data_IF_329382705746
#
_entry.id   IF_329382705746
#
_cell.length_a   1.000
_cell.length_b   1.000
_cell.length_c   1.000
_cell.angle_alpha   90.00
_cell.angle_beta   90.00
_cell.angle_gamma   90.00
#
_symmetry.space_group_name_H-M   'P 1'
#
loop_
_entity.id
_entity.type
_entity.pdbx_description
1 polymer ?
#
# COMPACT_ATOMS: atom_id res chain seq x y z
N UNK A 1 23.50 9.99 11.42
CA UNK A 1 24.58 9.31 10.94
C UNK A 1 24.96 10.11 9.96
N UNK A 2 26.03 10.78 9.19
CA UNK A 2 26.10 11.32 8.14
C UNK A 2 26.96 10.46 7.70
N UNK A 3 27.43 9.81 6.48
CA UNK A 3 28.39 8.93 5.89
C UNK A 3 29.73 10.18 5.20
N UNK A 4 30.58 9.11 5.52
CA UNK A 4 31.81 10.07 5.31
C UNK A 4 32.10 10.03 3.62
N UNK A 5 31.60 9.83 2.68
CA UNK A 5 31.77 9.65 1.25
C UNK A 5 31.00 10.93 1.00
N UNK A 6 30.17 11.16 1.37
CA UNK A 6 29.59 12.89 1.15
C UNK A 6 30.42 13.90 2.13
N UNK A 7 31.64 13.58 2.24
CA UNK A 7 32.97 14.91 2.53
C UNK A 7 33.43 15.28 0.88
N UNK A 8 33.26 14.13 0.03
CA UNK A 8 34.53 13.85 -1.15
C UNK A 8 33.68 15.05 -2.25
N UNK A 9 34.71 16.30 -2.98
CA UNK A 9 34.19 16.72 -3.73
C UNK A 9 34.69 16.05 -4.86
N UNK A 10 33.97 14.55 -5.51
CA UNK A 10 33.84 13.76 -6.15
C UNK A 10 33.31 12.55 -6.08
N UNK A 11 33.14 11.83 -7.01
CA UNK A 11 32.61 10.71 -6.98
C UNK A 11 33.73 9.55 -6.43
N UNK A 12 32.96 9.02 -4.89
CA UNK A 12 33.90 7.86 -4.62
C UNK A 12 34.27 6.49 -5.09
N UNK A 13 35.18 6.03 -5.28
CA UNK A 13 36.24 4.90 -5.97
C UNK A 13 35.55 3.53 -5.74
N UNK A 14 35.81 2.85 -6.39
CA UNK A 14 35.33 1.44 -6.05
C UNK A 14 35.76 0.60 -5.06
N UNK A 15 36.93 1.64 -4.17
CA UNK A 15 37.33 0.55 -3.06
C UNK A 15 36.83 1.64 -2.05
N UNK A 16 36.48 2.88 -1.73
CA UNK A 16 35.98 3.45 -0.80
C UNK A 16 34.71 3.23 -0.54
N UNK A 17 33.88 2.86 -1.26
CA UNK A 17 32.54 2.65 -1.55
C UNK A 17 32.35 0.84 -0.55
N UNK A 18 33.63 0.00 -1.28
CA UNK A 18 33.83 -1.30 -0.20
C UNK A 18 33.96 -1.09 0.68
N UNK A 19 34.69 -0.18 1.42
CA UNK A 19 35.63 0.29 2.65
C UNK A 19 34.57 0.45 3.56
N UNK A 20 33.15 1.52 2.96
CA UNK A 20 31.79 2.17 3.78
C UNK A 20 31.02 1.51 3.95
N UNK A 21 30.46 -0.03 2.93
CA UNK A 21 29.33 -0.20 2.64
C UNK A 21 28.73 -0.80 3.58
N UNK A 22 29.13 -1.10 5.15
CA UNK A 22 28.38 -1.12 6.34
C UNK A 22 28.32 -0.43 6.94
N UNK A 23 28.53 0.72 6.60
CA UNK A 23 28.48 2.27 7.23
C UNK A 23 26.48 2.17 7.43
N UNK A 24 25.96 2.31 8.02
CA UNK A 24 24.72 2.92 8.26
C UNK A 24 24.20 4.26 7.53
N UNK A 25 25.08 4.99 8.05
CA UNK A 25 24.56 6.58 7.31
C UNK A 25 25.12 6.69 5.72
N UNK A 26 26.00 5.61 4.94
CA UNK A 26 26.14 5.15 3.72
C UNK A 26 25.22 4.11 3.23
N UNK A 27 24.04 3.57 3.80
CA UNK A 27 23.30 2.40 3.34
C UNK A 27 22.74 3.09 1.88
N UNK A 28 22.94 2.47 1.02
CA UNK A 28 22.69 1.74 -0.52
C UNK A 28 22.34 3.77 -0.97
N UNK A 29 23.24 4.46 -1.29
CA UNK A 29 23.89 4.95 -2.30
C UNK A 29 24.12 4.29 -3.56
N UNK A 30 23.43 3.39 -3.72
CA UNK A 30 23.95 3.24 -5.44
C UNK A 30 24.01 4.43 -6.00
N UNK A 31 24.27 4.84 -6.99
CA UNK A 31 24.18 5.92 -8.11
C UNK A 31 22.66 5.49 -8.66
N UNK A 32 21.62 7.04 -8.15
CA UNK A 32 20.29 6.94 -7.96
C UNK A 32 20.20 7.24 -9.40
N UNK A 33 20.44 6.31 -10.43
CA UNK A 33 19.98 7.10 -11.76
C UNK A 33 18.69 7.75 -11.72
N UNK A 34 18.51 8.73 -11.72
CA UNK A 34 17.20 9.37 -11.58
C UNK A 34 16.25 9.09 -13.18
N UNK A 35 15.88 7.83 -13.43
CA UNK A 35 15.18 7.67 -14.26
C UNK A 35 13.51 8.06 -14.31
N UNK A 36 13.05 9.25 -15.63
CA UNK A 36 11.51 8.33 -15.04
C UNK A 36 11.05 7.91 -16.65
N UNK A 37 10.86 7.26 -16.43
CA UNK A 37 9.83 6.22 -17.24
C UNK A 37 8.89 6.76 -17.32
N UNK A 38 7.80 7.13 -18.40
CA UNK A 38 6.52 7.88 -18.59
C UNK A 38 5.02 7.07 -17.60
N UNK A 39 6.15 6.14 -16.52
CA UNK A 39 5.04 4.95 -15.70
C UNK A 39 4.71 5.71 -14.16
N UNK A 40 5.35 7.18 -14.11
CA UNK A 40 5.50 7.70 -12.55
C UNK A 40 4.10 8.25 -12.37
N UNK A 41 3.71 8.07 -13.14
CA UNK A 41 1.98 8.79 -12.97
C UNK A 41 0.87 7.62 -13.11
N UNK A 42 1.41 6.13 -13.28
CA UNK A 42 0.71 4.96 -13.54
C UNK A 42 1.04 4.38 -15.33
N UNK A 43 0.83 3.13 -15.43
CA UNK A 43 1.79 2.16 -16.09
C UNK A 43 1.44 1.94 -17.53
N UNK A 44 1.60 2.63 -19.15
CA UNK A 44 1.36 2.12 -19.97
C UNK A 44 2.96 2.55 -20.60
N UNK A 45 3.83 1.75 -21.00
CA UNK A 45 5.06 1.63 -21.41
C UNK A 45 5.28 3.22 -22.41
N UNK A 46 6.52 4.02 -22.55
CA UNK A 46 7.32 4.46 -23.71
C UNK A 46 8.52 5.01 -23.12
N UNK A 47 9.95 4.55 -23.16
CA UNK A 47 10.93 4.94 -22.53
C UNK A 47 11.60 6.02 -23.29
N UNK A 48 11.23 7.33 -22.59
CA UNK A 48 12.19 8.74 -22.78
C UNK A 48 12.96 8.39 -21.29
N UNK A 49 14.00 8.17 -21.28
CA UNK A 49 15.11 8.52 -20.20
C UNK A 49 15.25 10.23 -20.63
N UNK A 50 14.73 10.76 -18.73
CA UNK A 50 14.94 12.30 -18.85
C UNK A 50 14.42 12.17 -17.22
N UNK A 51 14.66 13.82 -17.21
CA UNK A 51 14.40 14.30 -15.80
C UNK A 51 13.65 15.02 -15.68
N UNK A 52 12.13 14.80 -14.39
CA UNK A 52 11.41 15.41 -14.46
C UNK A 52 11.67 17.01 -14.15
N UNK A 53 10.93 18.43 -14.61
CA UNK A 53 11.27 19.60 -14.32
C UNK A 53 9.62 20.03 -13.94
N UNK A 54 9.70 21.03 -12.89
CA UNK A 54 8.85 21.47 -12.46
C UNK A 54 8.83 22.88 -11.73
N UNK A 55 7.98 24.14 -12.13
CA UNK A 55 8.12 25.41 -11.78
C UNK A 55 8.04 25.18 -10.07
N UNK A 56 7.20 24.54 -9.57
CA UNK A 56 6.52 24.23 -7.81
C UNK A 56 4.47 24.28 -7.99
N UNK A 57 4.56 24.52 -9.62
CA UNK A 57 2.76 24.98 -9.74
C UNK A 57 2.12 23.23 -9.70
N UNK A 58 2.64 22.58 -10.33
CA UNK A 58 1.90 21.17 -10.25
C UNK A 58 1.97 20.52 -9.56
N UNK A 59 3.33 20.03 -8.43
CA UNK A 59 3.63 19.85 -7.29
C UNK A 59 3.07 21.12 -5.84
N UNK A 60 2.81 21.62 -5.96
CA UNK A 60 1.73 22.83 -5.51
C UNK A 60 0.02 21.74 -5.22
N UNK A 61 -0.15 21.20 -6.36
CA UNK A 61 -1.52 20.35 -6.70
C UNK A 61 -1.67 18.85 -6.12
N UNK A 62 -0.50 18.41 -6.50
CA UNK A 62 -0.07 16.55 -6.22
C UNK A 62 -0.08 16.68 -4.89
N UNK A 63 0.86 17.37 -4.10
CA UNK A 63 1.15 17.18 -2.55
C UNK A 63 0.74 18.24 -2.03
N UNK A 64 -0.37 18.94 -1.95
CA UNK A 64 -1.10 20.18 -0.93
C UNK A 64 -0.38 20.28 -0.07
N UNK A 65 -1.26 20.50 1.01
CA UNK A 65 -0.50 20.80 2.64
C UNK A 65 0.06 19.44 3.42
N UNK A 66 0.20 18.81 2.43
CA UNK A 66 1.23 17.65 3.53
C UNK A 66 2.85 17.69 3.49
N UNK A 67 3.11 18.40 2.08
CA UNK A 67 4.71 19.13 2.36
C UNK A 67 4.92 20.11 1.18
N UNK A 68 4.10 21.22 1.55
CA UNK A 68 4.05 22.56 0.95
C UNK A 68 5.27 22.99 0.68
N UNK A 69 6.62 22.34 1.37
CA UNK A 69 8.16 23.18 1.20
C UNK A 69 8.74 22.43 -0.20
N UNK A 70 7.97 21.58 -0.59
CA UNK A 70 8.79 20.95 -1.87
C UNK A 70 8.29 21.79 -3.17
N UNK A 71 7.21 22.88 -3.48
CA UNK A 71 6.58 23.21 -4.07
C UNK A 71 7.24 25.03 -4.00
N UNK A 72 7.55 25.15 -2.41
CA UNK A 72 8.32 26.70 -1.82
C UNK A 72 9.70 26.43 -2.98
N UNK A 73 10.59 24.70 -2.34
CA UNK A 73 11.89 24.88 -3.02
C UNK A 73 11.88 25.05 -4.15
N UNK A 74 10.78 24.47 -5.24
CA UNK A 74 11.26 24.42 -6.39
C UNK A 74 10.90 25.77 -7.23
N UNK A 75 9.81 26.50 -6.32
CA UNK A 75 9.68 28.28 -6.85
C UNK A 75 10.94 28.44 -6.80
N UNK A 76 11.69 28.63 -5.54
CA UNK A 76 12.94 29.35 -5.40
C UNK A 76 14.54 28.74 -5.61
N UNK A 77 14.00 27.54 -6.73
CA UNK A 77 14.84 27.42 -7.69
C UNK A 77 16.10 26.25 -6.80
N UNK A 78 15.55 25.58 -6.19
CA UNK A 78 16.34 24.72 -5.44
C UNK A 78 15.99 22.88 -4.98
N UNK A 79 16.55 22.07 -5.86
CA UNK A 79 16.29 20.47 -5.76
C UNK A 79 15.81 20.16 -4.84
N UNK A 80 14.56 19.94 -4.74
CA UNK A 80 13.66 19.25 -3.30
C UNK A 80 14.36 17.88 -3.24
N UNK A 81 14.76 17.73 -1.98
CA UNK A 81 15.50 15.62 -2.10
C UNK A 81 14.48 15.35 -1.14
N UNK A 82 14.05 13.87 -0.56
CA UNK A 82 13.55 13.31 0.92
C UNK A 82 14.83 12.38 0.86
N UNK A 83 15.45 11.83 0.10
CA UNK A 83 16.67 10.79 -0.12
C UNK A 83 17.30 11.40 0.84
N UNK A 84 17.95 10.80 1.81
CA UNK A 84 18.99 11.20 3.03
C UNK A 84 20.37 11.74 1.63
N UNK A 85 20.88 10.83 1.29
CA UNK A 85 21.92 10.97 0.25
C UNK A 85 21.89 11.88 -0.44
N UNK A 86 21.22 12.48 -1.31
CA UNK A 86 21.49 13.45 -2.22
C UNK A 86 21.62 14.99 -1.86
N UNK A 87 21.49 15.85 -0.90
CA UNK A 87 21.95 16.91 -0.52
C UNK A 87 22.54 16.89 0.57
N UNK A 88 23.99 17.27 -0.23
CA UNK A 88 25.42 17.46 0.62
C UNK A 88 25.23 18.13 1.67
N UNK A 89 26.41 18.54 2.86
CA UNK A 89 26.36 19.31 3.94
C UNK A 89 26.55 20.78 3.72
N UNK A 90 27.01 20.95 2.23
CA UNK A 90 26.98 22.64 1.86
C UNK A 90 25.58 22.85 1.43
N UNK A 91 24.72 21.59 1.17
CA UNK A 91 23.06 22.61 1.06
C UNK A 91 22.74 22.05 -0.19
N UNK A 92 24.00 21.89 -0.93
CA UNK A 92 23.76 21.38 -2.22
C UNK A 92 23.99 19.86 -2.97
N UNK A 93 23.12 19.91 -3.64
CA UNK A 93 23.05 18.48 -5.19
C UNK A 93 24.58 18.76 -6.12
N UNK A 94 25.16 17.73 -6.22
CA UNK A 94 25.82 17.25 -7.46
C UNK A 94 24.91 16.20 -8.54
N UNK A 95 25.13 16.53 -9.63
CA UNK A 95 24.34 16.16 -10.65
C UNK A 95 24.88 15.82 -11.71
N UNK A 96 25.66 14.52 -12.02
CA UNK A 96 26.12 13.36 -12.98
C UNK A 96 25.61 13.78 -14.33
N UNK A 97 25.03 14.36 -15.52
CA UNK A 97 24.59 14.02 -16.55
C UNK A 97 25.22 13.42 -17.89
N UNK A 98 24.83 11.59 -17.73
CA UNK A 98 25.67 11.44 -19.07
C UNK A 98 24.82 11.40 -20.33
N UNK A 99 24.92 11.43 -21.14
CA UNK A 99 24.63 11.45 -22.46
C UNK A 99 24.22 9.54 -23.25
N UNK A 100 23.54 9.13 -23.67
CA UNK A 100 23.56 8.01 -24.48
C UNK A 100 24.60 8.59 -25.61
N UNK A 101 25.64 7.79 -25.13
CA UNK A 101 26.75 7.76 -26.57
C UNK A 101 28.13 8.30 -26.08
N UNK A 102 28.58 8.76 -24.80
CA UNK A 102 29.57 9.19 -24.17
C UNK A 102 30.48 8.05 -23.75
N UNK A 103 31.49 7.88 -24.43
CA UNK A 103 32.51 6.77 -24.20
C UNK A 103 33.30 7.96 -22.83
N UNK A 104 33.32 8.37 -22.83
CA UNK A 104 34.16 9.73 -22.01
C UNK A 104 34.09 9.53 -20.52
N UNK A 105 34.71 8.57 -19.94
CA UNK A 105 34.62 8.52 -18.78
C UNK A 105 34.95 10.30 -17.53
N UNK A 106 34.02 10.22 -16.91
CA UNK A 106 33.79 11.36 -15.94
C UNK A 106 33.57 12.45 -16.48
N UNK A 107 32.29 12.77 -16.40
CA UNK A 107 30.97 13.75 -16.71
C UNK A 107 31.34 14.28 -15.92
N UNK A 108 31.51 15.80 -15.46
CA UNK A 108 31.76 16.60 -14.21
C UNK A 108 30.50 17.05 -13.63
N UNK A 109 30.35 17.09 -12.45
CA UNK A 109 29.69 17.54 -11.69
C UNK A 109 28.84 18.70 -11.70
N UNK A 110 27.61 19.24 -11.68
CA UNK A 110 27.22 20.16 -11.89
C UNK A 110 27.01 20.90 -10.32
N UNK A 111 27.16 21.76 -9.88
CA UNK A 111 26.48 22.08 -8.49
C UNK A 111 25.18 22.84 -8.37
N UNK A 112 24.32 22.19 -7.94
CA UNK A 112 22.63 22.63 -8.14
C UNK A 112 22.75 23.75 -6.48
N UNK A 113 21.55 24.29 -6.39
CA UNK A 113 20.90 24.88 -4.50
C UNK A 113 20.28 23.41 -4.91
N UNK A 114 20.19 22.88 -3.30
CA UNK A 114 19.38 21.87 -3.00
C UNK A 114 18.26 22.26 -1.71
N UNK A 115 17.73 21.32 -1.62
CA UNK A 115 17.03 21.52 -0.22
C UNK A 115 16.54 19.85 0.19
N UNK A 116 16.63 19.97 1.57
CA UNK A 116 16.17 18.57 1.91
C UNK A 116 14.41 18.69 2.39
N UNK A 117 13.86 17.90 2.02
CA UNK A 117 12.40 17.93 2.77
C UNK A 117 12.25 16.91 2.81
N UNK A 118 11.20 17.15 4.12
CA UNK A 118 10.68 15.42 4.84
C UNK A 118 9.41 15.28 4.23
N UNK A 119 8.95 14.34 3.71
CA UNK A 119 7.75 13.95 3.35
C UNK A 119 7.82 12.10 3.11
N UNK A 120 6.96 12.10 3.18
CA UNK A 120 6.56 10.46 3.11
C UNK A 120 6.16 9.86 1.07
N UNK A 121 6.24 11.20 0.45
CA UNK A 121 6.03 10.80 -0.69
C UNK A 121 7.12 10.22 -1.60
N UNK A 122 6.77 8.79 -2.21
CA UNK A 122 8.09 8.67 -3.59
C UNK A 122 8.62 9.28 -4.32
N UNK A 123 7.27 9.93 -4.53
CA UNK A 123 7.78 11.22 -6.07
C UNK A 123 9.46 12.06 -5.26
N UNK A 124 9.46 12.44 -4.16
CA UNK A 124 10.83 13.07 -3.03
C UNK A 124 11.95 11.97 -3.42
N UNK A 125 11.65 10.76 -3.79
CA UNK A 125 12.87 9.70 -3.94
C UNK A 125 13.30 9.92 -5.53
N UNK A 126 12.55 10.71 -6.38
CA UNK A 126 13.07 10.85 -8.00
C UNK A 126 13.74 12.49 -7.62
N UNK A 127 14.63 12.28 -8.24
CA UNK A 127 15.18 14.24 -8.46
C UNK A 127 14.25 15.24 -9.40
N UNK A 128 13.73 16.47 -8.79
CA UNK A 128 12.63 16.72 -9.51
C UNK A 128 13.76 18.20 -9.82
N UNK A 129 13.88 18.75 -10.83
CA UNK A 129 14.88 19.84 -11.26
C UNK A 129 13.97 21.16 -11.57
N UNK A 130 14.21 22.16 -10.83
CA UNK A 130 13.61 23.62 -11.09
C UNK A 130 13.66 24.02 -12.87
N UNK A 131 12.91 24.12 -13.09
CA UNK A 131 13.12 25.04 -14.60
C UNK A 131 14.06 26.14 -15.09
N UNK A 132 14.09 27.03 -13.68
CA UNK A 132 15.24 28.20 -13.15
C UNK A 132 16.77 27.44 -12.95
N UNK A 133 16.77 25.94 -13.39
CA UNK A 133 18.31 25.34 -12.83
C UNK A 133 18.86 25.25 -14.24
N UNK A 134 18.06 24.80 -15.55
CA UNK A 134 18.45 24.09 -16.59
C UNK A 134 19.35 24.84 -17.16
N UNK A 135 19.65 25.98 -17.21
CA UNK A 135 20.77 27.28 -18.05
C UNK A 135 21.85 26.94 -17.28
N UNK A 136 21.80 26.28 -16.28
CA UNK A 136 23.15 25.95 -15.42
C UNK A 136 24.37 24.47 -16.38
N UNK A 137 23.05 23.52 -16.62
CA UNK A 137 23.81 22.28 -17.02
C UNK A 137 24.35 22.62 -18.30
N UNK A 138 25.79 22.21 -18.39
CA UNK A 138 26.49 21.71 -19.37
C UNK A 138 25.77 20.90 -20.75
N UNK A 139 24.39 20.80 -20.59
CA UNK A 139 23.88 19.67 -21.72
C UNK A 139 23.05 20.66 -22.37
N UNK A 140 22.69 19.88 -23.78
CA UNK A 140 21.59 20.22 -24.50
C UNK A 140 20.35 19.85 -24.24
N UNK A 141 19.48 20.27 -23.33
CA UNK A 141 18.24 19.46 -23.09
C UNK A 141 16.90 20.01 -23.56
N UNK A 142 16.14 19.30 -24.55
CA UNK A 142 14.88 19.45 -24.73
C UNK A 142 13.66 19.18 -23.69
N UNK A 143 13.03 20.46 -23.25
CA UNK A 143 12.24 20.31 -22.12
C UNK A 143 10.86 20.13 -23.13
N UNK A 144 10.52 19.08 -23.07
CA UNK A 144 9.04 18.66 -23.73
C UNK A 144 8.12 18.64 -22.68
N UNK A 145 6.62 19.34 -23.09
CA UNK A 145 5.99 18.83 -21.80
C UNK A 145 5.45 17.82 -22.14
N UNK A 146 5.29 17.00 -20.61
CA UNK A 146 5.08 15.83 -19.95
C UNK A 146 3.93 15.75 -19.70
N UNK A 147 3.26 16.24 -18.60
CA UNK A 147 1.94 16.09 -18.21
C UNK A 147 1.29 17.64 -17.46
N UNK A 148 -0.14 17.71 -17.89
CA UNK A 148 -1.15 18.44 -17.09
C UNK A 148 -1.38 18.39 -16.22
N UNK A 149 -1.05 18.73 -15.00
CA UNK A 149 -1.75 18.80 -13.69
C UNK A 149 -2.99 20.05 -13.20
N UNK A 150 -4.04 19.51 -12.95
CA UNK A 150 -5.17 20.41 -12.68
C UNK A 150 -6.19 20.16 -11.63
N UNK A 151 -6.13 20.64 -10.59
CA UNK A 151 -7.54 20.56 -9.39
C UNK A 151 -8.78 21.30 -9.92
N UNK A 152 -10.06 20.37 -9.69
CA UNK A 152 -11.23 20.86 -10.01
C UNK A 152 -11.70 21.68 -8.83
N UNK A 153 -12.12 22.62 -8.72
CA UNK A 153 -13.16 23.43 -8.14
C UNK A 153 -13.83 22.72 -7.16
N UNK A 154 -14.40 21.39 -7.88
CA UNK A 154 -15.62 21.07 -7.10
C UNK A 154 -15.77 19.29 -7.27
N UNK A 155 -16.01 18.67 -6.61
CA UNK A 155 -15.95 17.26 -7.39
C UNK A 155 -17.03 17.45 -8.51
N UNK A 156 -16.56 16.31 -9.49
CA UNK A 156 -16.64 15.92 -10.69
C UNK A 156 -17.73 14.93 -10.79
N UNK A 157 -18.56 14.59 -11.70
CA UNK A 157 -19.59 13.36 -11.73
C UNK A 157 -18.76 12.76 -12.75
N UNK A 158 -19.20 11.50 -12.77
CA UNK A 158 -18.32 10.26 -13.70
C UNK A 158 -18.90 10.72 -15.50
N UNK A 159 -19.56 11.16 -15.78
CA UNK A 159 -20.45 12.18 -16.51
C UNK A 159 -19.73 12.83 -17.67
N UNK A 160 -18.98 13.96 -16.36
CA UNK A 160 -18.12 15.06 -16.48
C UNK A 160 -16.55 14.66 -16.57
N UNK A 161 -16.34 13.52 -15.46
CA UNK A 161 -14.87 13.14 -15.98
C UNK A 161 -14.55 11.93 -17.29
N UNK A 162 -15.89 11.59 -17.61
CA UNK A 162 -15.95 10.58 -19.14
C UNK A 162 -16.05 11.22 -20.45
N UNK A 163 -16.71 12.89 -19.97
CA UNK A 163 -16.62 13.96 -21.00
C UNK A 163 -14.84 14.61 -21.51
N UNK A 164 -14.39 14.30 -20.13
CA UNK A 164 -12.93 15.30 -20.32
C UNK A 164 -11.92 14.09 -20.71
N UNK A 165 -12.44 13.38 -20.53
CA UNK A 165 -11.53 11.59 -21.45
C UNK A 165 -11.44 11.29 -22.90
N UNK A 166 -12.55 11.71 -23.08
CA UNK A 166 -13.63 11.63 -24.35
C UNK A 166 -12.72 12.41 -25.56
N UNK A 167 -12.94 14.07 -24.55
CA UNK A 167 -12.37 15.42 -24.89
C UNK A 167 -10.76 15.50 -25.31
N UNK A 168 -9.89 14.36 -24.43
CA UNK A 168 -8.76 14.39 -24.36
C UNK A 168 -7.81 13.30 -25.30
N UNK A 169 -8.34 12.32 -25.70
CA UNK A 169 -8.29 11.02 -26.84
C UNK A 169 -8.82 11.81 -27.86
N UNK A 170 -9.99 12.96 -28.06
CA UNK A 170 -10.00 13.62 -29.66
C UNK A 170 -8.74 14.38 -29.78
N UNK A 171 -7.97 14.70 -28.92
CA UNK A 171 -6.39 15.17 -29.46
C UNK A 171 -5.50 14.66 -30.01
N UNK A 172 -5.33 13.52 -29.09
CA UNK A 172 -4.52 12.10 -29.30
C UNK A 172 -4.69 11.09 -28.92
N UNK A 173 -4.21 9.81 -29.84
CA UNK A 173 -4.36 8.51 -29.21
C UNK A 173 -3.73 8.10 -28.18
N UNK A 174 -2.43 8.71 -27.82
CA UNK A 174 -1.44 8.70 -26.89
C UNK A 174 -1.15 9.70 -25.67
N UNK A 175 -2.65 10.10 -25.61
CA UNK A 175 -2.87 11.30 -24.13
C UNK A 175 -3.66 10.46 -23.38
N UNK A 176 -3.52 10.41 -21.96
CA UNK A 176 -4.24 9.94 -21.14
C UNK A 176 -4.80 10.50 -20.26
N UNK A 177 -6.01 10.86 -19.87
CA UNK A 177 -6.42 11.58 -18.22
C UNK A 177 -6.67 10.37 -17.71
N UNK A 178 -5.74 10.84 -16.30
CA UNK A 178 -5.65 9.91 -15.23
C UNK A 178 -6.63 10.98 -14.33
N UNK A 179 -7.45 10.53 -13.43
CA UNK A 179 -8.72 10.96 -12.26
C UNK A 179 -8.21 10.51 -10.91
N UNK A 180 -7.06 10.72 -10.13
CA UNK A 180 -7.27 10.36 -9.00
C UNK A 180 -8.32 10.69 -8.14
N UNK A 181 -9.31 9.30 -8.29
CA UNK A 181 -10.32 9.23 -6.65
C UNK A 181 -9.52 8.63 -5.56
N UNK A 182 -10.68 8.90 -4.57
CA UNK A 182 -10.35 8.01 -3.26
C UNK A 182 -10.63 6.82 -3.41
N UNK A 183 -10.24 5.78 -3.43
CA UNK A 183 -10.29 4.23 -3.71
C UNK A 183 -11.77 4.08 -3.39
N UNK A 184 -12.88 3.58 -4.49
CA UNK A 184 -13.50 3.23 -4.45
C UNK A 184 -13.66 1.96 -4.25
N UNK A 185 -14.74 1.79 -2.48
CA UNK A 185 -15.29 0.50 -2.07
C UNK A 185 -15.64 -0.05 -3.33
N UNK A 186 -15.30 0.01 -4.70
CA UNK A 186 -16.11 -1.21 -5.38
C UNK A 186 -15.91 -2.55 -5.43
N UNK A 187 -16.31 -3.37 -4.57
CA UNK A 187 -16.00 -5.24 -4.44
C UNK A 187 -16.15 -5.27 -6.01
N UNK A 188 -15.16 -6.13 -6.40
CA UNK A 188 -14.41 -5.91 -7.93
C UNK A 188 -15.19 -7.92 -7.92
N UNK A 189 -15.83 -8.13 -8.73
CA UNK A 189 -16.26 -9.69 -8.61
C UNK A 189 -15.28 -10.73 -8.10
N UNK A 190 -14.33 -10.58 -8.53
CA UNK A 190 -13.09 -11.21 -8.23
C UNK A 190 -12.53 -11.22 -6.15
N UNK A 191 -12.78 -10.10 -6.01
CA UNK A 191 -12.36 -9.92 -4.69
C UNK A 191 -13.66 -10.44 -3.43
N UNK A 192 -15.17 -10.33 -4.22
CA UNK A 192 -16.12 -10.83 -4.25
C UNK A 192 -16.09 -12.62 -4.31
N UNK A 193 -15.61 -13.24 -4.84
CA UNK A 193 -15.27 -14.84 -5.68
C UNK A 193 -14.04 -15.15 -4.27
N UNK A 194 -13.02 -14.58 -4.08
CA UNK A 194 -12.14 -14.49 -2.93
C UNK A 194 -12.32 -14.63 -1.36
N UNK A 195 -13.50 -13.58 -1.60
CA UNK A 195 -13.99 -13.68 -0.07
C UNK A 195 -14.75 -14.78 0.03
N UNK A 196 -15.97 -14.98 -1.21
CA UNK A 196 -17.28 -15.79 -0.65
C UNK A 196 -16.23 -17.57 -0.36
N UNK A 197 -15.51 -17.41 -1.59
CA UNK A 197 -15.16 -18.84 -1.46
C UNK A 197 -14.23 -19.32 0.49
N UNK A 198 -13.16 -18.10 0.53
CA UNK A 198 -12.77 -18.40 2.07
C UNK A 198 -13.81 -18.17 3.14
N UNK A 199 -14.97 -17.38 3.02
CA UNK A 199 -16.37 -17.75 3.96
C UNK A 199 -16.88 -19.11 3.70
N UNK A 200 -17.06 -19.59 2.71
CA UNK A 200 -17.47 -20.77 2.66
C UNK A 200 -16.31 -21.94 3.23
N UNK A 201 -15.33 -22.12 3.00
CA UNK A 201 -14.41 -22.76 3.84
C UNK A 201 -14.19 -22.89 5.26
N UNK A 202 -14.33 -21.29 5.44
CA UNK A 202 -14.72 -20.87 6.97
C UNK A 202 -15.85 -21.84 8.03
N UNK A 203 -16.86 -21.77 7.14
CA UNK A 203 -18.08 -22.16 7.46
C UNK A 203 -17.59 -23.91 7.48
N UNK A 204 -17.53 -24.57 6.18
CA UNK A 204 -16.85 -25.72 6.60
C UNK A 204 -15.79 -26.45 7.19
N UNK A 205 -15.41 -25.30 7.93
CA UNK A 205 -14.09 -25.73 9.50
C UNK A 205 -15.07 -25.53 10.21
N UNK A 206 -15.71 -24.47 10.53
CA UNK A 206 -16.27 -24.54 11.75
C UNK A 206 -17.43 -25.43 11.72
N UNK A 207 -18.18 -26.11 10.93
CA UNK A 207 -19.31 -26.94 11.09
C UNK A 207 -18.43 -28.14 11.56
N UNK A 208 -17.10 -28.96 11.15
CA UNK A 208 -16.37 -29.63 11.37
C UNK A 208 -16.18 -29.63 13.11
N UNK A 209 -15.52 -28.75 13.35
CA UNK A 209 -15.11 -28.42 14.48
C UNK A 209 -16.29 -28.45 15.50
N UNK A 210 -17.76 -27.42 15.15
CA UNK A 210 -19.02 -27.54 15.84
C UNK A 210 -19.41 -28.97 16.06
N UNK A 211 -18.86 -29.98 14.65
CA UNK A 211 -19.98 -31.61 14.90
C UNK A 211 -19.17 -32.04 15.79
N UNK A 212 -17.51 -31.89 15.76
CA UNK A 212 -16.33 -32.82 17.12
C UNK A 212 -16.88 -32.02 18.17
N UNK A 213 -17.74 -31.15 18.94
CA UNK A 213 -17.83 -30.43 19.85
C UNK A 213 -18.95 -31.17 20.26
N UNK A 214 -19.96 -31.02 19.65
CA UNK A 214 -21.00 -31.77 19.34
C UNK A 214 -21.14 -33.19 19.76
N UNK A 215 -20.16 -34.01 19.62
CA UNK A 215 -19.98 -35.13 19.79
C UNK A 215 -19.50 -35.43 21.75
N UNK A 216 -18.82 -34.32 21.85
CA UNK A 216 -17.98 -34.61 23.00
C UNK A 216 -18.97 -33.92 24.15
N UNK A 217 -20.11 -32.92 23.89
CA UNK A 217 -20.65 -32.35 25.11
C UNK A 217 -21.87 -33.25 24.86
N UNK A 218 -21.89 -34.80 24.63
CA UNK A 218 -23.39 -35.82 24.71
C UNK A 218 -22.87 -36.49 26.01
N UNK A 219 -21.32 -36.58 26.17
CA UNK A 219 -21.29 -37.07 27.57
C UNK A 219 -22.07 -36.04 28.91
N UNK A 220 -21.65 -34.82 28.59
CA UNK A 220 -22.00 -33.91 29.58
C UNK A 220 -23.16 -33.92 29.74
N UNK A 221 -23.91 -33.74 28.69
CA UNK A 221 -25.52 -33.59 28.32
C UNK A 221 -26.15 -34.96 29.27
N UNK A 222 -25.77 -36.08 29.56
CA UNK A 222 -25.84 -37.31 30.15
C UNK A 222 -26.42 -37.03 31.19
N UNK A 223 -24.59 -36.15 32.32
CA UNK A 223 -25.37 -36.05 33.60
C UNK A 223 -26.62 -34.64 33.80
N UNK A 224 -26.60 -34.04 32.63
CA UNK A 224 -27.40 -32.56 33.11
C UNK A 224 -28.75 -33.13 32.79
N UNK A 225 -28.72 -34.78 31.94
CA UNK A 225 -30.42 -35.20 31.76
C UNK A 225 -30.83 -35.94 33.26
N UNK A 226 -29.87 -36.27 33.91
CA UNK A 226 -29.72 -36.86 35.08
C UNK A 226 -30.13 -36.01 36.39
N UNK A 227 -30.17 -34.91 36.41
CA UNK A 227 -30.75 -33.62 36.84
C UNK A 227 -31.80 -33.15 36.45
N UNK A 228 -32.58 -33.61 35.64
CA UNK A 228 -33.95 -32.66 35.00
C UNK A 228 -33.71 -31.48 33.95
N UNK A 229 -32.32 -31.29 33.66
CA UNK A 229 -32.46 -30.00 32.95
C UNK A 229 -33.18 -29.87 31.46
N UNK A 230 -33.85 -28.80 31.67
CA UNK A 230 -34.75 -28.48 30.51
C UNK A 230 -34.29 -28.62 29.16
N UNK A 231 -34.74 -29.01 27.99
CA UNK A 231 -34.58 -28.94 26.75
C UNK A 231 -33.84 -27.27 26.56
N UNK A 232 -34.74 -26.60 26.74
CA UNK A 232 -34.42 -25.02 26.11
C UNK A 232 -33.01 -24.96 26.87
N UNK A 233 -32.32 -25.00 28.22
CA UNK A 233 -31.60 -24.93 28.56
C UNK A 233 -30.18 -24.80 27.76
N UNK A 234 -30.48 -26.46 27.48
CA UNK A 234 -29.56 -27.36 26.88
C UNK A 234 -29.10 -26.50 25.33
N UNK A 235 -30.20 -26.04 24.92
CA UNK A 235 -30.06 -25.19 23.49
C UNK A 235 -29.35 -24.25 23.53
N UNK A 236 -29.39 -23.25 24.66
CA UNK A 236 -28.81 -22.16 25.24
C UNK A 236 -27.27 -22.26 25.21
N UNK A 237 -27.30 -23.49 26.19
CA UNK A 237 -25.77 -23.49 26.65
C UNK A 237 -25.02 -24.08 25.35
N UNK A 238 -25.33 -24.82 24.35
CA UNK A 238 -24.67 -25.31 23.43
C UNK A 238 -24.87 -24.06 22.14
N UNK A 239 -25.50 -23.30 22.31
CA UNK A 239 -25.36 -21.96 21.22
C UNK A 239 -24.58 -21.14 21.43
N UNK A 240 -24.35 -20.87 23.53
CA UNK A 240 -23.15 -20.06 23.95
C UNK A 240 -22.18 -20.50 24.02
N UNK A 241 -21.71 -21.91 23.67
CA UNK A 241 -20.53 -22.73 24.00
C UNK A 241 -19.87 -22.17 21.86
N UNK A 242 -20.63 -22.60 21.41
CA UNK A 242 -20.43 -22.71 20.09
C UNK A 242 -20.07 -20.75 19.17
N UNK A 243 -20.80 -20.07 19.41
CA UNK A 243 -20.67 -18.52 20.06
C UNK A 243 -19.37 -17.98 20.18
N UNK A 244 -19.22 -18.61 21.51
CA UNK A 244 -17.78 -18.71 22.46
C UNK A 244 -16.97 -19.07 21.90
N UNK A 245 -16.68 -20.07 20.76
CA UNK A 245 -15.77 -21.08 19.95
C UNK A 245 -15.51 -20.07 18.58
N UNK A 246 -16.70 -19.51 17.95
CA UNK A 246 -16.53 -18.69 16.68
C UNK A 246 -15.82 -17.18 17.08
N UNK A 247 -16.22 -16.87 18.28
CA UNK A 247 -15.40 -15.62 18.32
C UNK A 247 -13.74 -15.49 18.98
N UNK A 248 -13.80 -16.34 19.38
CA UNK A 248 -11.89 -16.78 19.94
C UNK A 248 -11.47 -17.53 18.51
N UNK A 249 -12.11 -17.87 17.48
CA UNK A 249 -11.48 -17.79 16.16
C UNK A 249 -11.14 -16.85 15.04
N UNK A 250 -12.55 -15.61 15.22
CA UNK A 250 -12.68 -14.55 14.28
C UNK A 250 -11.59 -13.70 14.98
N UNK A 251 -11.09 -13.28 15.61
CA UNK A 251 -10.15 -12.93 16.42
C UNK A 251 -8.72 -12.74 15.85
N UNK A 252 -8.19 -13.94 16.36
CA UNK A 252 -7.12 -14.47 15.51
C UNK A 252 -6.89 -14.72 14.01
N UNK A 253 -7.99 -14.75 13.39
CA UNK A 253 -8.29 -14.66 11.96
C UNK A 253 -8.30 -13.09 11.60
N UNK A 254 -8.69 -12.65 12.51
CA UNK A 254 -8.58 -11.06 11.85
C UNK A 254 -7.45 -10.73 11.87
N UNK A 255 -6.62 -10.51 13.17
CA UNK A 255 -5.41 -9.97 13.20
C UNK A 255 -4.35 -10.89 12.26
N UNK A 256 -4.13 -12.31 11.58
CA UNK A 256 -3.51 -12.86 11.20
C UNK A 256 -3.65 -12.26 9.67
N UNK A 257 -5.38 -11.99 8.78
CA UNK A 257 -5.40 -11.34 7.72
C UNK A 257 -5.27 -9.88 8.09
N UNK A 258 -4.71 -8.74 8.51
CA UNK A 258 -4.13 -7.70 9.18
C UNK A 258 -3.15 -7.62 9.08
N UNK A 259 -2.25 -8.72 9.50
CA UNK A 259 -0.79 -8.46 9.19
C UNK A 259 -0.21 -9.31 7.74
N UNK A 260 -0.94 -9.81 7.61
CA UNK A 260 -0.64 -10.40 5.80
C UNK A 260 -0.68 -8.93 5.15
N UNK A 261 -2.36 -8.69 5.05
CA UNK A 261 -2.68 -7.36 4.46
C UNK A 261 -1.32 -6.48 4.29
N UNK A 262 -1.05 -6.10 5.91
CA UNK A 262 0.35 -5.10 5.95
C UNK A 262 1.43 -5.55 5.38
N UNK A 263 1.85 -7.08 5.78
CA UNK A 263 3.03 -7.56 5.12
C UNK A 263 3.24 -6.98 3.71
N UNK A 264 1.50 -7.57 2.71
CA UNK A 264 1.48 -7.03 1.67
C UNK A 264 1.58 -5.89 1.18
N UNK A 265 0.82 -4.79 1.59
CA UNK A 265 1.16 -3.85 1.23
C UNK A 265 2.37 -3.08 1.66
N UNK A 266 3.38 -3.43 2.85
CA UNK A 266 4.80 -3.00 2.95
C UNK A 266 5.48 -3.42 2.03
N UNK A 267 5.39 -4.25 2.12
CA UNK A 267 6.11 -4.97 0.60
C UNK A 267 5.87 -4.56 -0.88
N UNK A 268 5.08 -3.96 -1.57
CA UNK A 268 4.67 -3.20 -2.56
C UNK A 268 4.97 -1.76 -2.62
N UNK A 269 4.69 -1.21 -0.92
CA UNK A 269 5.78 0.02 -0.62
C UNK A 269 6.81 0.07 -0.75
N UNK A 270 7.55 -0.93 -1.24
CA UNK A 270 9.34 -0.36 -0.78
C UNK A 270 10.34 -1.67 -0.29
N UNK A 271 9.86 -2.86 -0.94
CA UNK A 271 10.73 -4.00 -0.09
C UNK A 271 11.02 -5.27 -1.66
N UNK A 272 10.40 -4.74 -3.28
CA UNK A 272 11.26 -5.76 -3.88
C UNK A 272 10.53 -5.30 -5.16
N UNK A 273 10.04 -3.94 -5.52
CA UNK A 273 9.85 -3.81 -7.06
C UNK A 273 11.35 -2.36 -7.29
N UNK A 274 11.11 -2.23 -8.69
CA UNK A 274 12.62 -1.41 -9.33
C UNK A 274 11.83 -0.05 -8.95
N UNK A 275 10.46 0.31 -8.72
CA UNK A 275 10.40 1.60 -8.30
C UNK A 275 9.17 1.45 -7.16
N UNK A 276 9.44 1.86 -6.09
CA UNK A 276 8.15 1.51 -4.44
C UNK A 276 7.37 2.88 -4.79
N UNK A 277 6.44 2.45 -4.74
CA UNK A 277 4.68 3.35 -4.62
C UNK A 277 4.73 3.77 -2.82
N UNK A 278 4.37 4.49 -2.10
CA UNK A 278 3.98 4.65 -1.05
C UNK A 278 2.79 5.63 -0.93
N UNK A 279 1.77 5.25 -2.24
CA UNK A 279 0.60 5.50 -2.15
C UNK A 279 -0.20 4.58 -1.56
N UNK A 280 0.49 3.44 -1.66
CA UNK A 280 -0.12 1.66 -0.98
C UNK A 280 -0.46 2.45 0.53
N UNK A 281 -1.47 2.87 0.57
CA UNK A 281 -2.63 3.00 2.02
C UNK A 281 -3.06 1.99 2.52
N UNK A 282 -3.28 1.01 3.59
CA UNK A 282 -3.90 0.18 4.07
C UNK A 282 -5.19 0.66 4.59
N UNK A 283 -6.00 0.33 3.91
CA UNK A 283 -7.43 0.97 4.66
C UNK A 283 -7.97 0.27 5.28
N UNK A 284 -8.21 -0.09 6.33
CA UNK A 284 -8.53 -1.09 7.45
C UNK A 284 -10.31 -0.95 7.61
N UNK A 285 -10.89 -1.97 6.60
CA UNK A 285 -12.44 -1.92 6.36
C UNK A 285 -13.21 -2.38 7.99
N UNK A 286 -13.18 -1.35 8.90
CA UNK A 286 -13.78 -1.39 10.52
C UNK A 286 -14.77 -2.06 10.42
N UNK A 287 -15.82 -1.60 9.48
CA UNK A 287 -17.47 -1.98 8.92
C UNK A 287 -17.52 -3.60 9.38
N UNK A 288 -16.43 -3.89 8.42
CA UNK A 288 -16.71 -5.67 7.76
C UNK A 288 -15.94 -6.36 8.94
N UNK A 289 -14.88 -5.66 9.38
CA UNK A 289 -14.56 -6.41 10.79
C UNK A 289 -15.69 -6.40 11.95
N UNK A 290 -16.08 -5.12 12.49
CA UNK A 290 -17.10 -5.49 13.16
C UNK A 290 -18.42 -6.12 13.28
N UNK A 291 -18.57 -6.27 11.71
CA UNK A 291 -19.60 -7.23 11.47
C UNK A 291 -19.26 -8.51 11.41
N UNK A 292 -17.98 -8.64 10.97
CA UNK A 292 -18.07 -9.80 11.27
C UNK A 292 -17.48 -10.66 12.65
N UNK A 293 -17.06 -9.77 13.66
CA UNK A 293 -17.02 -10.05 15.07
C UNK A 293 -18.06 -10.51 15.62
N UNK A 294 -19.49 -9.63 14.99
CA UNK A 294 -20.77 -10.00 15.72
C UNK A 294 -22.05 -11.44 15.23
N UNK A 295 -21.97 -11.32 13.80
CA UNK A 295 -22.66 -11.47 12.69
C UNK A 295 -22.24 -13.34 12.91
N UNK A 296 -21.06 -13.11 12.90
CA UNK A 296 -20.17 -14.78 12.75
C UNK A 296 -20.76 -15.55 14.10
N UNK A 297 -20.20 -14.75 15.41
CA UNK A 297 -21.05 -15.82 16.31
C UNK A 297 -22.39 -15.86 17.06
N UNK A 298 -23.01 -14.95 16.15
CA UNK A 298 -24.90 -15.78 16.33
C UNK A 298 -25.53 -15.94 15.37
N UNK A 299 -24.76 -16.03 14.06
CA UNK A 299 -24.42 -17.20 13.10
C UNK A 299 -24.33 -19.06 13.39
N UNK A 300 -23.60 -18.85 14.13
CA UNK A 300 -22.95 -20.30 14.59
C UNK A 300 -23.95 -20.61 15.98
N UNK A 301 -23.37 -19.66 16.51
CA UNK A 301 -24.59 -20.36 18.43
C UNK A 301 -25.90 -20.20 17.84
N UNK A 302 -26.64 -19.47 17.10
CA UNK A 302 -27.74 -19.57 16.68
C UNK A 302 -28.34 -20.74 15.86
N UNK A 303 -27.21 -21.60 14.81
CA UNK A 303 -27.82 -22.83 14.32
C UNK A 303 -27.35 -23.75 15.18
N UNK A 304 -26.07 -23.40 15.79
CA UNK A 304 -26.31 -24.88 16.81
C UNK A 304 -27.39 -24.66 17.91
N UNK A 305 -28.24 -23.35 18.42
CA UNK A 305 -28.94 -23.97 19.15
C UNK A 305 -30.16 -24.34 18.38
N UNK A 306 -30.40 -24.11 17.08
CA UNK A 306 -31.40 -24.76 15.85
C UNK A 306 -31.11 -26.13 15.75
N UNK A 307 -30.14 -26.28 15.64
CA UNK A 307 -29.60 -28.18 15.04
C UNK A 307 -29.69 -28.76 16.52
N UNK A 308 -29.62 -28.66 17.73
CA UNK A 308 -29.46 -29.21 18.97
C UNK A 308 -30.68 -29.65 19.03
N UNK A 309 -31.17 -31.13 19.21
CA UNK A 309 -31.87 -31.88 19.18
C UNK A 309 -32.67 -31.96 20.65
N UNK A 310 -33.58 -32.07 20.59
CA UNK A 310 -34.68 -31.69 22.02
C UNK A 310 -35.03 -33.50 23.05
N UNK A 311 -34.77 -34.18 22.09
CA UNK A 311 -35.34 -35.80 22.72
C UNK A 311 -34.51 -36.21 22.83
N UNK A 312 -34.62 -37.29 23.91
CA UNK A 312 -32.99 -38.50 24.02
C UNK A 312 -34.09 -39.67 23.24
N UNK A 313 -32.87 -40.84 22.56
CA UNK A 313 -33.11 -41.53 22.26
C UNK A 313 -33.56 -42.67 23.26
N UNK A 314 -34.87 -42.85 23.59
CA UNK A 314 -35.14 -44.20 24.57
C UNK A 314 -34.18 -45.26 23.88
N UNK A 315 -33.26 -45.88 24.64
CA UNK A 315 -32.11 -46.69 24.91
C UNK A 315 -33.12 -47.94 25.39
N UNK A 316 -34.20 -48.65 24.44
CA UNK A 316 -34.46 -49.62 24.91
C UNK A 316 -33.81 -50.23 25.97
N UNK A 317 -34.12 -51.09 27.24
CA UNK A 317 -33.09 -51.40 28.36
C UNK A 317 -33.48 -53.47 27.97
N UNK A 318 -32.48 -53.76 28.10
CA UNK A 318 -32.68 -55.48 27.39
C UNK A 318 -33.05 -55.60 28.37
N UNK A 319 -34.31 -56.80 28.32
CA UNK A 319 -34.58 -57.44 29.46
C UNK A 319 -34.09 -58.50 29.57
N UNK A 320 -33.96 -58.98 31.26
CA UNK A 320 -33.67 -60.25 31.47
C UNK A 320 -34.51 -61.13 30.72
#
# INVERSE_FOLDING_TARGET
MTCPLWLLDREPTEEEIAEHANDLGCGESQFSGSFWSSSALYPSAGAREGVLTDDGSAFAIIVGDEVPELAENLAAGRVPSAGYSSVWQDGNVRLHVEGSGSDDGASQATVLPGARVEGRLTVLHNMILPLSLLDQLEVDLDVVPHAVVAQPSARWTEAQEAELATAVRGISDEMAVSIERLPERDVSLTVLLFVGSAGLLALAATWIASGLAAVESRADLATLSAVGASPRVRRRVAGLQSGFLTLTGVLPGIAGGLAVGWAFVTASAGLGTEMPDPTWRMAVPWTVLAAAVVVLPLLAGGATALFTPSRLPLTRRPAE
#
